data_IF_163757877429
#
_entry.id   IF_163757877429
#
_cell.length_a   1.000
_cell.length_b   1.000
_cell.length_c   1.000
_cell.angle_alpha   90.00
_cell.angle_beta   90.00
_cell.angle_gamma   90.00
#
_symmetry.space_group_name_H-M   'P 1'
#
loop_
_entity.id
_entity.type
_entity.pdbx_description
1 polymer ?
#
# COMPACT_ATOMS: atom_id res chain seq x y z
N UNK A 1 25.14 60.89 19.34
CA UNK A 1 25.37 59.83 19.61
C UNK A 1 25.18 58.68 18.73
N UNK A 2 25.67 58.44 17.88
CA UNK A 2 24.71 56.81 17.32
C UNK A 2 24.98 55.86 17.91
N UNK A 3 24.31 55.00 17.47
CA UNK A 3 24.05 53.69 18.29
C UNK A 3 24.44 52.88 17.33
N UNK A 4 25.55 52.14 17.25
CA UNK A 4 25.88 50.98 16.40
C UNK A 4 25.08 50.05 16.32
N UNK A 5 24.28 49.33 15.68
CA UNK A 5 23.51 48.41 16.06
C UNK A 5 24.72 47.06 15.33
N UNK A 6 24.21 46.06 16.55
CA UNK A 6 25.01 44.68 16.50
C UNK A 6 24.44 43.95 15.72
N UNK A 7 24.71 43.77 14.80
CA UNK A 7 24.69 42.43 13.57
C UNK A 7 24.54 41.24 14.40
N UNK A 8 23.38 40.77 14.90
CA UNK A 8 23.28 39.51 15.26
C UNK A 8 23.78 38.50 14.12
N UNK A 9 24.95 38.07 14.09
CA UNK A 9 25.46 36.78 12.82
C UNK A 9 24.83 35.51 13.14
N UNK A 10 23.75 35.36 12.26
CA UNK A 10 23.02 33.82 11.78
C UNK A 10 23.73 32.94 12.37
N UNK A 11 22.88 31.97 13.24
CA UNK A 11 23.37 30.55 13.71
C UNK A 11 24.11 29.81 12.32
N UNK A 12 25.01 29.20 12.27
CA UNK A 12 25.80 28.64 11.15
C UNK A 12 24.84 27.35 11.36
N UNK A 13 24.89 27.21 9.90
CA UNK A 13 24.11 26.25 9.22
C UNK A 13 24.37 24.81 10.00
N UNK A 14 23.10 24.62 10.02
CA UNK A 14 22.80 22.56 10.79
C UNK A 14 23.77 21.86 10.21
N UNK A 15 24.77 21.11 10.69
CA UNK A 15 25.47 20.48 10.00
C UNK A 15 24.62 18.94 9.79
N UNK A 16 24.41 18.42 8.14
CA UNK A 16 23.64 17.36 8.66
C UNK A 16 24.27 16.07 8.32
N UNK A 17 23.74 15.24 9.11
CA UNK A 17 24.29 13.63 9.60
C UNK A 17 24.53 12.89 8.35
N UNK A 18 26.00 12.88 8.10
CA UNK A 18 26.22 11.83 6.48
C UNK A 18 25.04 11.05 6.39
N UNK A 19 24.93 10.32 7.17
CA UNK A 19 23.89 9.23 7.27
C UNK A 19 22.68 9.96 6.82
N UNK A 20 22.23 10.69 7.24
CA UNK A 20 20.51 11.20 7.06
C UNK A 20 21.04 11.73 5.44
N UNK A 21 22.02 12.84 4.87
CA UNK A 21 22.45 12.88 3.19
C UNK A 21 22.43 11.47 2.55
N UNK A 22 23.27 10.38 2.88
CA UNK A 22 22.86 9.04 1.84
C UNK A 22 21.34 8.79 2.08
N UNK A 23 20.29 8.83 3.19
CA UNK A 23 19.17 8.63 2.91
C UNK A 23 18.45 9.50 1.74
N UNK A 24 19.03 10.79 1.79
CA UNK A 24 17.86 11.54 0.52
C UNK A 24 18.55 11.26 -0.63
N UNK A 25 19.52 10.20 -0.83
CA UNK A 25 20.15 10.06 -2.16
C UNK A 25 18.91 9.12 -3.15
N UNK A 26 18.88 9.40 -3.90
CA UNK A 26 17.78 8.68 -4.76
C UNK A 26 17.91 7.21 -5.17
N UNK A 27 17.23 6.30 -4.38
CA UNK A 27 17.55 4.78 -5.04
C UNK A 27 17.22 4.83 -6.22
N UNK A 28 18.23 4.01 -7.17
CA UNK A 28 17.89 3.57 -8.54
C UNK A 28 16.97 2.43 -8.99
N UNK A 29 17.19 1.60 -7.87
CA UNK A 29 15.79 0.42 -7.99
C UNK A 29 14.74 0.43 -7.51
N UNK A 30 14.80 1.52 -5.94
CA UNK A 30 13.87 1.75 -5.12
C UNK A 30 13.24 2.71 -5.20
N UNK A 31 12.59 3.59 -6.67
CA UNK A 31 12.27 4.92 -6.26
C UNK A 31 11.33 5.47 -5.54
N UNK A 32 10.02 4.51 -5.28
CA UNK A 32 9.23 4.89 -4.45
C UNK A 32 8.95 4.15 -3.37
N UNK A 33 7.98 4.17 -2.02
CA UNK A 33 7.84 3.71 -1.02
C UNK A 33 6.96 2.41 -0.85
N UNK A 34 6.37 2.41 -2.03
CA UNK A 34 4.97 1.46 -2.72
C UNK A 34 5.12 0.56 -3.91
N UNK A 35 5.42 -0.26 -4.24
CA UNK A 35 4.90 -1.01 -5.31
C UNK A 35 3.50 -0.57 -5.78
N UNK A 36 2.75 -1.51 -6.26
CA UNK A 36 1.40 -1.07 -6.56
C UNK A 36 0.51 -0.90 -5.35
N UNK A 37 0.65 -1.65 -4.46
CA UNK A 37 -0.19 -1.44 -2.84
C UNK A 37 1.06 -2.07 -1.78
N UNK A 38 1.92 -2.88 -2.28
CA UNK A 38 2.77 -3.27 -1.38
C UNK A 38 3.83 -2.65 -0.56
N UNK A 39 4.36 -2.37 0.35
CA UNK A 39 5.62 -1.30 1.41
C UNK A 39 6.34 -2.06 0.25
N UNK A 40 7.68 -1.07 0.31
CA UNK A 40 9.25 -1.28 -0.48
C UNK A 40 9.88 -0.87 1.05
N UNK A 41 11.03 -1.53 1.04
CA UNK A 41 12.17 -1.10 1.82
C UNK A 41 12.72 0.01 2.17
N UNK A 42 12.49 1.18 1.05
CA UNK A 42 12.97 2.36 1.15
C UNK A 42 12.56 2.88 2.37
N UNK A 43 13.99 3.76 2.73
CA UNK A 43 14.04 4.26 3.99
C UNK A 43 13.58 5.74 3.20
N UNK A 44 12.80 6.11 4.57
CA UNK A 44 12.32 7.67 4.56
C UNK A 44 13.29 8.34 5.45
N UNK A 45 14.07 9.56 4.78
CA UNK A 45 14.87 10.12 5.32
C UNK A 45 14.98 11.10 6.89
N UNK A 46 14.62 11.32 7.86
CA UNK A 46 14.39 12.07 9.71
C UNK A 46 13.39 13.12 8.55
N UNK A 47 12.91 13.42 8.91
CA UNK A 47 11.99 14.77 9.58
C UNK A 47 11.40 15.11 7.52
N UNK A 48 11.69 14.07 6.76
CA UNK A 48 11.16 13.94 5.59
C UNK A 48 9.92 13.78 4.93
N UNK A 49 9.07 14.11 4.27
CA UNK A 49 7.72 13.17 3.94
C UNK A 49 7.34 12.60 2.20
N UNK A 50 6.53 12.26 2.33
CA UNK A 50 6.15 11.62 1.04
C UNK A 50 4.47 11.64 1.01
N UNK A 51 4.12 12.01 0.01
CA UNK A 51 2.44 11.79 -0.85
C UNK A 51 1.88 11.13 -1.66
N UNK A 52 1.35 10.28 -1.31
CA UNK A 52 1.03 9.37 -2.77
C UNK A 52 -0.62 9.22 -2.69
N UNK A 53 -1.16 9.35 -4.03
CA UNK A 53 -2.47 9.38 -4.70
C UNK A 53 -2.60 7.66 -5.15
N UNK A 54 -3.32 7.09 -5.06
CA UNK A 54 -3.80 5.96 -5.53
C UNK A 54 -5.60 6.23 -6.16
N UNK A 55 -5.69 5.86 -7.46
CA UNK A 55 -6.87 5.68 -7.90
C UNK A 55 -6.94 4.38 -8.81
N UNK A 56 -8.61 3.87 -8.77
CA UNK A 56 -8.54 2.52 -9.10
C UNK A 56 -10.10 2.97 -10.06
N UNK A 57 -10.36 2.58 -11.53
CA UNK A 57 -10.95 2.80 -11.62
C UNK A 57 -11.92 1.61 -11.62
N UNK A 58 -13.35 2.00 -11.31
CA UNK A 58 -14.15 0.58 -10.34
C UNK A 58 -14.77 -0.47 -11.52
N UNK A 59 -14.58 -0.39 -12.99
CA UNK A 59 -15.27 -0.44 -13.97
C UNK A 59 -13.72 -1.62 -14.34
N UNK A 60 -14.34 -3.30 -14.64
CA UNK A 60 -13.42 -3.98 -14.97
C UNK A 60 -13.16 -3.90 -16.72
N UNK A 61 -11.73 -4.28 -16.97
CA UNK A 61 -11.51 -4.50 -18.30
C UNK A 61 -12.38 -5.59 -18.72
N UNK A 62 -12.71 -6.87 -18.80
CA UNK A 62 -13.46 -7.63 -18.78
C UNK A 62 -14.57 -7.25 -20.07
N UNK A 63 -15.27 -5.74 -20.39
CA UNK A 63 -16.03 -5.59 -21.08
C UNK A 63 -15.23 -5.41 -22.62
N UNK A 64 -16.11 -5.50 -23.86
CA UNK A 64 -15.66 -5.35 -25.11
C UNK A 64 -14.97 -3.92 -25.19
N UNK A 65 -14.19 -3.91 -26.39
CA UNK A 65 -13.08 -2.43 -26.36
C UNK A 65 -14.05 -1.26 -26.81
N UNK A 66 -14.91 -1.57 -27.04
CA UNK A 66 -15.44 -0.21 -28.00
C UNK A 66 -16.62 -0.06 -26.90
N UNK A 67 -17.36 -0.52 -25.69
CA UNK A 67 -17.95 -0.22 -24.16
C UNK A 67 -16.40 0.36 -23.35
N UNK A 68 -15.29 -0.13 -23.60
CA UNK A 68 -14.44 0.75 -22.72
C UNK A 68 -13.81 1.95 -22.81
N UNK A 69 -13.62 1.51 -24.89
CA UNK A 69 -13.59 3.54 -25.30
C UNK A 69 -14.14 4.44 -25.36
N UNK A 70 -15.39 3.77 -24.63
CA UNK A 70 -16.63 5.21 -25.03
C UNK A 70 -16.49 5.30 -23.76
N UNK A 71 -16.27 4.97 -22.29
CA UNK A 71 -16.56 5.40 -21.51
C UNK A 71 -15.14 5.83 -20.95
N UNK A 72 -14.04 5.89 -21.56
CA UNK A 72 -12.54 6.12 -21.34
C UNK A 72 -12.14 5.20 -20.43
N UNK A 73 -11.98 3.74 -20.16
CA UNK A 73 -11.79 3.12 -19.59
C UNK A 73 -11.99 3.31 -18.30
N UNK A 74 -13.36 3.39 -17.86
CA UNK A 74 -14.16 3.59 -16.76
C UNK A 74 -14.00 5.24 -16.10
N UNK A 75 -13.40 6.03 -16.57
CA UNK A 75 -13.92 7.49 -16.33
C UNK A 75 -14.98 7.47 -15.37
N UNK A 76 -15.94 7.49 -16.26
CA UNK A 76 -17.38 7.28 -16.19
C UNK A 76 -17.73 6.88 -14.95
N UNK A 77 -17.58 5.60 -14.43
CA UNK A 77 -18.14 4.77 -13.59
C UNK A 77 -17.80 4.78 -12.39
N UNK A 78 -17.26 5.74 -11.85
CA UNK A 78 -16.67 6.58 -10.40
C UNK A 78 -15.07 5.57 -10.27
N UNK A 79 -14.34 5.99 -9.34
CA UNK A 79 -13.49 5.41 -8.63
C UNK A 79 -12.63 4.93 -7.06
N UNK A 80 -12.07 4.48 -6.82
CA UNK A 80 -11.93 4.32 -5.45
C UNK A 80 -10.26 5.36 -4.85
N UNK A 81 -10.20 6.12 -4.29
CA UNK A 81 -9.16 7.08 -4.32
C UNK A 81 -8.25 7.09 -2.76
N UNK A 82 -7.33 6.88 -3.30
CA UNK A 82 -6.63 6.57 -1.79
C UNK A 82 -5.58 7.40 -1.64
N UNK A 83 -5.01 8.34 -0.16
CA UNK A 83 -4.38 9.54 -0.08
C UNK A 83 -3.50 8.74 1.34
N UNK A 84 -2.04 8.38 0.69
CA UNK A 84 -1.25 8.50 1.75
C UNK A 84 -0.29 9.57 2.20
N UNK A 85 -0.11 9.63 3.13
CA UNK A 85 0.90 10.88 4.12
C UNK A 85 2.01 9.96 4.76
N UNK A 86 3.16 10.02 4.38
CA UNK A 86 4.08 9.21 5.10
C UNK A 86 5.49 10.08 5.66
N UNK A 87 6.08 10.16 6.65
CA UNK A 87 6.96 10.62 7.53
C UNK A 87 7.89 9.94 8.24
N UNK A 88 8.97 10.38 7.65
CA UNK A 88 10.12 9.85 8.47
C UNK A 88 10.30 10.59 10.24
N UNK A 89 10.38 9.72 10.94
CA UNK A 89 10.28 10.07 12.39
C UNK A 89 11.73 9.62 13.16
N UNK A 90 12.05 9.16 13.21
CA UNK A 90 13.57 8.98 13.01
C UNK A 90 14.22 8.31 12.25
N UNK A 91 15.67 7.76 11.88
CA UNK A 91 16.49 7.27 10.90
C UNK A 91 15.67 6.00 10.98
N UNK A 92 15.45 5.42 9.92
CA UNK A 92 15.16 3.77 10.26
C UNK A 92 13.63 3.55 10.53
N UNK A 93 13.30 4.73 11.03
CA UNK A 93 11.69 4.93 11.67
C UNK A 93 10.99 5.51 10.95
N UNK A 94 9.24 5.25 9.80
CA UNK A 94 8.41 5.68 9.29
C UNK A 94 7.09 5.22 9.63
N UNK A 95 6.16 6.67 9.90
CA UNK A 95 4.78 6.29 9.71
C UNK A 95 4.39 6.98 9.15
N UNK A 96 2.99 6.87 8.76
CA UNK A 96 2.47 7.38 7.79
C UNK A 96 0.83 6.92 7.83
N UNK A 97 -0.15 7.53 7.24
CA UNK A 97 -1.61 7.43 7.23
C UNK A 97 -2.16 7.43 5.75
N UNK A 98 -3.08 6.83 5.59
CA UNK A 98 -3.86 6.04 4.19
C UNK A 98 -5.02 6.23 4.60
N UNK A 99 -5.90 6.72 3.64
CA UNK A 99 -7.25 6.65 3.45
C UNK A 99 -7.85 6.67 2.47
N UNK A 100 -9.07 5.68 2.02
CA UNK A 100 -9.08 5.56 1.07
C UNK A 100 -10.55 5.98 0.85
N UNK A 101 -11.43 6.45 -0.69
CA UNK A 101 -12.61 6.56 -1.07
C UNK A 101 -13.77 5.52 -0.25
N UNK A 102 -13.33 4.56 -0.01
CA UNK A 102 -14.62 3.71 0.64
C UNK A 102 -13.82 3.87 2.26
N UNK A 103 -13.91 5.15 2.60
CA UNK A 103 -13.75 5.08 3.81
C UNK A 103 -13.05 4.32 5.34
N UNK A 104 -12.27 3.58 4.28
CA UNK A 104 -10.96 3.07 5.50
C UNK A 104 -9.84 4.08 5.44
N UNK A 105 -9.69 4.13 7.00
CA UNK A 105 -8.24 4.50 7.67
C UNK A 105 -7.32 3.80 8.18
N UNK A 106 -6.07 4.07 7.21
CA UNK A 106 -5.14 3.10 8.04
C UNK A 106 -4.13 3.83 8.28
N UNK A 107 -3.49 3.56 9.80
CA UNK A 107 -2.24 4.32 10.37
C UNK A 107 -1.70 2.77 10.10
N UNK A 108 0.21 3.50 10.01
CA UNK A 108 1.23 2.25 9.75
C UNK A 108 2.23 3.03 10.12
N UNK A 109 3.58 1.92 10.84
CA UNK A 109 4.60 1.99 10.72
C UNK A 109 5.56 1.08 10.28
N UNK A 110 6.64 1.58 9.85
CA UNK A 110 7.74 0.87 9.29
C UNK A 110 8.99 1.24 9.60
N UNK A 111 10.16 -0.03 10.26
CA UNK A 111 10.99 0.23 10.85
C UNK A 111 12.20 -0.87 10.16
N UNK A 112 13.50 0.01 9.64
CA UNK A 112 14.53 -0.63 9.25
C UNK A 112 15.26 -1.69 10.40
N UNK A 113 15.02 -2.60 10.36
CA UNK A 113 15.40 -3.83 11.66
C UNK A 113 17.23 -3.75 10.90
N UNK A 114 17.43 -4.69 9.50
CA UNK A 114 18.28 -4.85 9.14
C UNK A 114 18.31 -4.58 7.80
N UNK A 115 19.85 -3.85 7.06
CA UNK A 115 19.80 -3.02 5.77
C UNK A 115 21.02 -4.31 5.03
N UNK A 116 20.92 -4.24 3.57
CA UNK A 116 21.25 -5.08 2.57
C UNK A 116 22.76 -4.51 2.72
N UNK A 117 24.12 -5.13 3.07
CA UNK A 117 25.32 -4.85 2.44
C UNK A 117 26.52 -6.42 1.92
N UNK A 118 27.37 -5.64 2.07
CA UNK A 118 28.16 -7.03 1.66
C UNK A 118 28.35 -7.96 1.81
N UNK A 119 28.32 -7.99 3.28
CA UNK A 119 28.00 -9.43 4.18
C UNK A 119 27.07 -10.14 4.41
N UNK A 120 25.34 -8.96 4.50
CA UNK A 120 24.19 -9.52 4.58
C UNK A 120 23.27 -9.45 2.75
N UNK A 121 22.92 -10.23 2.29
CA UNK A 121 22.51 -9.76 0.51
C UNK A 121 21.22 -9.82 0.96
N UNK A 122 20.68 -8.92 2.04
CA UNK A 122 18.85 -8.80 2.16
C UNK A 122 18.48 -7.61 2.98
N UNK A 123 17.72 -6.68 2.77
CA UNK A 123 17.13 -5.79 3.57
C UNK A 123 16.01 -6.60 4.46
N UNK A 124 15.33 -5.96 5.81
CA UNK A 124 14.77 -6.44 6.42
C UNK A 124 13.84 -5.29 7.32
N UNK A 125 12.64 -5.09 6.95
CA UNK A 125 11.63 -4.16 7.55
C UNK A 125 10.94 -5.10 8.43
N UNK A 126 10.74 -4.35 9.71
CA UNK A 126 9.33 -4.50 10.44
C UNK A 126 8.30 -3.89 9.82
N UNK A 127 7.05 -3.96 9.64
CA UNK A 127 5.76 -3.37 9.64
C UNK A 127 4.93 -3.77 10.35
N UNK A 128 3.94 -2.76 10.72
CA UNK A 128 2.43 -2.69 11.65
C UNK A 128 2.00 -1.96 11.20
N UNK A 129 0.47 -2.41 10.98
CA UNK A 129 -0.56 -1.21 10.97
C UNK A 129 -1.60 -1.66 11.75
N UNK A 130 -2.78 -0.66 11.51
CA UNK A 130 -4.40 -0.27 12.33
C UNK A 130 -4.88 0.18 11.33
N UNK A 131 -6.03 -0.31 10.52
CA UNK A 131 -7.02 -0.04 9.65
C UNK A 131 -8.47 -0.17 10.66
N UNK A 132 -9.55 1.27 10.56
CA UNK A 132 -10.17 1.33 10.49
C UNK A 132 -11.83 1.65 9.20
N UNK A 133 -12.38 0.83 9.04
CA UNK A 133 -13.77 0.81 8.18
C UNK A 133 -14.70 1.95 8.41
N UNK A 134 -15.29 2.52 7.46
CA UNK A 134 -16.45 3.75 8.14
C UNK A 134 -15.78 4.51 8.93
N UNK A 135 -14.28 4.91 8.61
CA UNK A 135 -13.63 5.91 9.33
C UNK A 135 -13.80 5.68 11.28
N UNK A 136 -13.14 4.07 11.26
CA UNK A 136 -13.14 3.53 12.56
C UNK A 136 -14.81 3.93 13.01
N UNK A 137 -16.09 3.75 12.40
CA UNK A 137 -17.26 4.18 13.06
C UNK A 137 -18.12 2.50 12.69
N UNK A 138 -18.54 2.29 13.92
CA UNK A 138 -19.63 1.14 13.85
C UNK A 138 -20.86 2.09 13.34
N UNK A 139 -21.01 1.27 12.01
CA UNK A 139 -22.47 2.31 11.15
C UNK A 139 -23.53 1.12 12.12
N UNK A 140 -24.65 1.89 11.79
CA UNK A 140 -26.35 1.80 12.09
C UNK A 140 -26.44 -0.25 12.06
N UNK A 141 -25.42 -0.25 11.52
CA UNK A 141 -26.00 -1.99 10.35
C UNK A 141 -24.93 -3.26 10.40
N UNK A 142 -24.31 -2.95 11.80
CA UNK A 142 -22.91 -3.77 11.87
C UNK A 142 -23.67 -4.45 13.22
N UNK A 143 -23.47 -5.54 13.26
CA UNK A 143 -23.59 -6.51 14.62
C UNK A 143 -22.80 -6.36 15.49
N UNK A 144 -22.85 -6.31 17.05
CA UNK A 144 -22.20 -5.94 17.92
C UNK A 144 -20.49 -6.86 17.90
N UNK A 145 -21.05 -8.15 17.60
CA UNK A 145 -19.89 -8.78 16.84
C UNK A 145 -18.67 -8.66 15.64
N UNK A 146 -19.21 -7.47 14.88
CA UNK A 146 -18.08 -7.45 13.72
C UNK A 146 -17.08 -6.38 14.42
N UNK A 147 -15.93 -6.59 13.91
CA UNK A 147 -14.60 -5.98 14.35
C UNK A 147 -14.64 -4.24 13.10
N UNK A 148 -14.73 -3.46 13.75
CA UNK A 148 -14.63 -2.32 13.00
C UNK A 148 -13.25 -1.84 12.46
N UNK A 149 -12.48 -2.68 13.09
CA UNK A 149 -10.95 -2.51 12.40
C UNK A 149 -10.25 -3.60 12.21
N UNK A 150 -9.26 -3.26 11.49
CA UNK A 150 -8.30 -4.64 11.31
C UNK A 150 -6.94 -4.65 11.37
N UNK A 151 -6.33 -4.90 12.22
CA UNK A 151 -4.90 -4.80 12.38
C UNK A 151 -3.82 -5.81 11.83
N UNK A 152 -2.37 -5.49 11.73
CA UNK A 152 -1.59 -6.39 10.86
C UNK A 152 -0.36 -6.10 11.87
N UNK A 153 -0.02 -7.00 11.38
CA UNK A 153 2.03 -7.42 11.85
C UNK A 153 2.88 -7.71 10.93
N UNK A 154 3.81 -7.63 10.10
CA UNK A 154 4.56 -8.19 9.30
C UNK A 154 6.15 -7.85 8.97
N UNK A 155 6.35 -7.97 8.03
CA UNK A 155 8.20 -8.13 8.04
C UNK A 155 8.26 -7.86 5.92
N UNK A 156 9.23 -7.04 5.89
CA UNK A 156 9.55 -6.80 4.07
C UNK A 156 11.01 -7.07 3.93
N UNK A 157 10.92 -8.47 3.37
CA UNK A 157 12.06 -8.54 3.18
C UNK A 157 12.72 -8.71 1.59
N UNK A 158 13.56 -7.51 1.44
CA UNK A 158 13.91 -7.36 0.29
C UNK A 158 15.56 -7.89 -0.18
N UNK A 159 15.76 -7.91 -1.49
CA UNK A 159 16.88 -8.13 -2.26
C UNK A 159 16.83 -6.93 -3.33
N UNK A 160 18.06 -6.26 -3.33
CA UNK A 160 18.33 -5.36 -4.50
C UNK A 160 19.61 -6.28 -5.62
N UNK A 161 19.59 -6.36 -6.35
CA UNK A 161 20.42 -6.90 -7.66
C UNK A 161 21.14 -5.77 -8.44
N UNK A 162 21.94 -5.37 -7.89
CA UNK A 162 22.66 -4.47 -8.81
C UNK A 162 21.82 -3.20 -8.70
N UNK A 163 21.77 -2.60 -9.92
CA UNK A 163 20.89 -1.20 -10.09
C UNK A 163 19.70 -1.40 -10.83
N UNK A 164 19.02 -2.87 -11.41
CA UNK A 164 18.50 -2.83 -11.98
C UNK A 164 16.81 -3.40 -11.82
N UNK A 165 16.97 -4.69 -10.69
CA UNK A 165 16.48 -5.38 -10.37
C UNK A 165 16.22 -4.89 -8.43
N UNK A 166 14.80 -4.98 -7.71
CA UNK A 166 14.23 -4.99 -6.72
C UNK A 166 13.50 -6.53 -6.24
N UNK A 167 13.73 -7.45 -5.43
CA UNK A 167 12.83 -8.67 -4.80
C UNK A 167 11.76 -8.13 -3.95
N UNK A 168 10.93 -8.77 -3.63
CA UNK A 168 10.43 -8.49 -2.23
C UNK A 168 9.72 -10.08 -1.56
N UNK A 169 9.95 -10.17 -0.09
CA UNK A 169 8.79 -10.92 0.33
C UNK A 169 8.25 -10.36 1.41
N UNK A 170 7.14 -10.59 1.86
CA UNK A 170 6.12 -9.53 2.62
C UNK A 170 5.13 -10.62 3.20
N UNK A 171 5.81 -11.23 4.61
CA UNK A 171 4.69 -12.38 5.47
C UNK A 171 4.10 -10.76 6.53
N UNK A 172 2.66 -11.11 6.30
CA UNK A 172 2.21 -10.25 7.11
C UNK A 172 0.66 -10.78 8.11
N UNK A 173 0.76 -11.20 9.04
CA UNK A 173 -0.74 -11.63 9.69
C UNK A 173 -1.57 -10.64 10.23
N UNK A 174 -2.65 -10.73 9.44
CA UNK A 174 -3.63 -9.48 9.83
C UNK A 174 -5.09 -9.97 10.46
N UNK A 175 -4.89 -9.73 11.71
CA UNK A 175 -6.22 -9.67 12.64
C UNK A 175 -7.47 -8.90 12.23
N UNK A 176 -8.81 -10.01 12.48
CA UNK A 176 -9.57 -9.23 12.12
C UNK A 176 -9.66 -9.01 10.25
N UNK A 177 -9.25 -9.89 9.39
CA UNK A 177 -9.51 -9.29 7.83
C UNK A 177 -10.39 -9.96 7.62
N UNK A 178 -11.53 -10.40 7.98
CA UNK A 178 -12.62 -10.11 7.89
C UNK A 178 -13.65 -9.82 8.98
N UNK A 179 -14.21 -8.23 8.20
CA UNK A 179 -14.71 -7.49 9.77
C UNK A 179 -16.33 -7.92 9.84
N UNK A 180 -17.20 -9.16 8.93
CA UNK A 180 -18.16 -9.42 8.83
C UNK A 180 -18.01 -10.63 9.76
N UNK A 181 -18.89 -10.77 10.71
CA UNK A 181 -19.93 -11.91 11.61
C UNK A 181 -20.36 -13.22 10.73
N UNK A 182 -19.95 -14.34 11.00
CA UNK A 182 -21.04 -15.36 10.00
C UNK A 182 -22.41 -14.82 10.10
N UNK A 183 -23.12 -14.40 11.28
CA UNK A 183 -24.69 -13.43 11.17
C UNK A 183 -24.60 -12.77 10.25
N UNK A 184 -23.79 -11.44 10.57
CA UNK A 184 -23.85 -10.27 9.73
C UNK A 184 -24.00 -10.77 8.29
N UNK A 185 -22.65 -11.46 8.25
CA UNK A 185 -22.69 -12.37 6.14
C UNK A 185 -24.09 -12.93 5.96
N UNK A 186 -24.81 -13.49 6.79
CA UNK A 186 -26.56 -14.30 6.77
C UNK A 186 -27.06 -13.40 6.22
N UNK A 187 -27.10 -12.28 7.19
CA UNK A 187 -28.24 -11.20 6.99
C UNK A 187 -27.69 -10.23 5.68
N UNK A 188 -26.92 -10.26 5.28
CA UNK A 188 -26.54 -9.41 3.66
C UNK A 188 -26.81 -10.61 2.79
N UNK A 189 -26.60 -11.65 2.89
CA UNK A 189 -27.29 -12.88 1.74
C UNK A 189 -28.77 -12.49 1.42
N UNK A 190 -29.42 -12.60 2.60
CA UNK A 190 -30.92 -12.73 2.84
C UNK A 190 -31.28 -11.27 2.31
N UNK A 191 -31.09 -10.45 2.30
CA UNK A 191 -31.39 -9.23 1.61
C UNK A 191 -30.78 -9.54 0.59
N UNK A 192 -30.13 -9.95 -0.46
CA UNK A 192 -29.68 -9.96 -1.78
C UNK A 192 -28.18 -9.11 -1.95
N UNK A 193 -27.47 -8.81 -0.97
CA UNK A 193 -26.05 -8.31 -1.38
C UNK A 193 -24.96 -8.94 -0.99
N UNK A 194 -24.83 -9.22 -2.45
CA UNK A 194 -23.40 -9.83 -2.64
C UNK A 194 -22.41 -8.94 -2.20
N UNK A 195 -21.89 -9.81 -0.84
CA UNK A 195 -20.57 -8.55 -0.36
C UNK A 195 -19.33 -9.78 -0.45
N UNK A 196 -18.26 -9.20 -0.89
CA UNK A 196 -16.86 -9.85 -1.16
C UNK A 196 -16.57 -10.56 0.19
N UNK A 197 -16.65 -10.00 1.37
CA UNK A 197 -16.24 -10.80 2.42
C UNK A 197 -17.28 -12.29 2.97
N UNK A 198 -18.56 -12.07 2.37
CA UNK A 198 -19.63 -13.05 2.94
C UNK A 198 -20.01 -14.10 1.64
N UNK A 199 -19.10 -14.13 0.61
CA UNK A 199 -19.23 -14.91 -0.55
C UNK A 199 -18.88 -16.34 0.13
N UNK A 200 -19.83 -17.63 0.49
CA UNK A 200 -19.08 -18.92 0.69
C UNK A 200 -19.60 -19.29 2.17
N UNK A 201 -20.24 -17.91 3.17
CA UNK A 201 -19.97 -18.20 4.25
C UNK A 201 -21.12 -19.28 4.92
N UNK A 202 -21.91 -19.84 3.56
CA UNK A 202 -22.76 -20.51 4.25
C UNK A 202 -22.68 -22.23 4.37
N UNK A 203 -21.23 -22.41 4.35
CA UNK A 203 -21.00 -23.95 4.41
C UNK A 203 -19.36 -23.72 5.59
N UNK A 204 -18.78 -22.94 6.04
CA UNK A 204 -17.69 -22.92 6.68
C UNK A 204 -17.47 -21.43 6.95
N UNK A 205 -16.91 -21.55 8.80
CA UNK A 205 -16.61 -20.76 9.69
C UNK A 205 -15.75 -19.90 8.93
N UNK A 206 -16.10 -18.23 8.97
CA UNK A 206 -15.62 -17.23 7.96
C UNK A 206 -14.69 -17.01 9.25
N UNK A 207 -12.99 -17.68 9.28
CA UNK A 207 -11.50 -17.38 9.65
C UNK A 207 -11.45 -15.65 9.65
N UNK A 208 -11.73 -15.00 11.01
CA UNK A 208 -11.34 -13.56 10.75
C UNK A 208 -9.95 -12.81 10.67
N UNK A 209 -8.93 -13.90 10.99
CA UNK A 209 -7.70 -13.75 10.99
C UNK A 209 -6.79 -14.71 9.33
N UNK A 210 -5.87 -13.79 8.82
CA UNK A 210 -5.10 -13.91 7.30
C UNK A 210 -4.07 -14.00 7.19
N UNK A 211 -3.05 -15.20 7.13
CA UNK A 211 -1.62 -15.20 6.95
C UNK A 211 -1.45 -14.70 5.06
N UNK A 212 -1.19 -13.84 4.85
CA UNK A 212 -0.92 -13.26 3.55
C UNK A 212 1.06 -13.03 3.32
N UNK A 213 1.06 -13.60 2.27
CA UNK A 213 2.67 -13.95 1.37
C UNK A 213 2.75 -13.06 0.50
N UNK A 214 3.22 -11.34 0.66
CA UNK A 214 3.13 -10.56 -0.47
C UNK A 214 4.60 -11.26 -1.61
N UNK A 215 4.80 -11.63 -2.63
CA UNK A 215 5.83 -11.76 -3.09
C UNK A 215 5.78 -10.45 -4.48
N UNK A 216 6.74 -10.09 -4.37
CA UNK A 216 6.79 -8.92 -5.47
C UNK A 216 8.39 -8.76 -6.37
N UNK A 217 8.38 -7.92 -7.21
CA UNK A 217 9.56 -7.60 -8.23
C UNK A 217 9.69 -6.25 -8.95
N UNK A 218 10.28 -5.89 -8.92
CA UNK A 218 10.39 -4.65 -9.62
C UNK A 218 12.24 -4.00 -10.07
N UNK A 219 11.36 -4.11 -11.76
CA UNK A 219 12.93 -4.22 -12.84
C UNK A 219 12.88 -2.94 -13.59
N UNK A 220 14.27 -2.36 -13.65
CA UNK A 220 14.55 -1.08 -13.70
C UNK A 220 15.16 -1.70 -15.54
N UNK A 221 14.14 -0.89 -16.65
CA UNK A 221 13.89 -1.60 -17.84
C UNK A 221 14.94 0.06 -18.35
N UNK A 222 14.82 1.03 -18.29
CA UNK A 222 15.14 2.27 -18.47
C UNK A 222 15.90 3.21 -17.62
N UNK A 223 16.34 4.24 -17.98
CA UNK A 223 16.27 5.18 -17.14
C UNK A 223 15.26 6.06 -16.44
N UNK A 224 14.90 5.62 -15.27
CA UNK A 224 13.80 6.12 -14.65
C UNK A 224 12.10 5.40 -15.53
N UNK A 225 12.04 4.42 -15.52
CA UNK A 225 11.72 3.55 -16.15
C UNK A 225 11.37 1.92 -15.66
N UNK A 226 10.31 1.50 -15.24
CA UNK A 226 10.29 0.19 -14.06
C UNK A 226 9.31 -0.17 -14.28
N UNK A 227 9.24 -1.54 -14.49
CA UNK A 227 8.35 -2.73 -14.73
C UNK A 227 8.16 -3.23 -13.70
N UNK A 228 7.06 -3.64 -12.82
CA UNK A 228 7.04 -4.39 -11.77
C UNK A 228 5.69 -5.24 -11.44
N UNK A 229 5.52 -5.94 -10.46
CA UNK A 229 4.17 -7.27 -10.50
C UNK A 229 4.45 -7.20 -9.36
N UNK A 230 3.31 -7.55 -8.41
CA UNK A 230 2.85 -8.18 -7.59
C UNK A 230 1.89 -9.51 -7.18
N UNK A 231 2.17 -10.35 -6.43
CA UNK A 231 1.22 -11.52 -6.34
C UNK A 231 1.20 -11.67 -4.50
N UNK A 232 -0.22 -11.48 -4.35
CA UNK A 232 -0.53 -11.72 -2.59
C UNK A 232 -0.86 -13.07 -2.08
N UNK A 233 -0.61 -14.63 -2.20
CA UNK A 233 -1.78 -15.17 -1.54
C UNK A 233 -1.41 -14.92 -0.08
N UNK A 234 -2.47 -15.69 -0.02
CA UNK A 234 -3.44 -16.19 1.27
C UNK A 234 -3.16 -17.55 1.65
N UNK A 235 -2.09 -17.49 2.71
CA UNK A 235 -1.37 -19.00 2.91
C UNK A 235 -2.30 -19.65 3.74
N UNK A 236 -3.28 -18.57 4.88
CA UNK A 236 -4.41 -19.68 5.61
C UNK A 236 -5.10 -18.19 5.99
N UNK A 237 -6.13 -18.91 6.82
CA UNK A 237 -7.08 -17.28 6.91
C UNK A 237 -8.85 -17.27 6.10
N UNK A 238 -9.13 -15.84 5.96
CA UNK A 238 -10.11 -15.70 4.74
C UNK A 238 -10.10 -16.37 3.58
N UNK A 239 -10.51 -17.37 3.06
CA UNK A 239 -10.58 -18.07 2.24
C UNK A 239 -11.35 -17.77 0.81
N UNK A 240 -12.28 -17.19 1.26
CA UNK A 240 -13.69 -16.56 -0.46
C UNK A 240 -12.69 -16.04 -1.45
N UNK A 241 -12.77 -16.04 -2.70
CA UNK A 241 -12.23 -15.08 -3.42
C UNK A 241 -10.94 -15.74 -4.33
N UNK A 242 -10.41 -14.99 -4.54
CA UNK A 242 -8.83 -15.79 -5.41
C UNK A 242 -7.63 -14.58 -4.91
N UNK A 243 -6.65 -15.12 -5.11
CA UNK A 243 -5.31 -13.88 -4.18
C UNK A 243 -5.31 -12.72 -5.12
N UNK A 244 -4.46 -11.63 -4.24
CA UNK A 244 -4.82 -10.77 -5.30
C UNK A 244 -3.38 -10.33 -6.05
N UNK A 245 -3.08 -9.94 -7.33
CA UNK A 245 -2.76 -10.22 -8.22
C UNK A 245 -2.67 -8.85 -9.09
N UNK A 246 -1.23 -7.80 -8.85
CA UNK A 246 -0.69 -6.44 -9.65
C UNK A 246 -0.05 -6.85 -10.63
N UNK A 247 0.41 -5.81 -11.67
CA UNK A 247 1.11 -5.45 -12.37
C UNK A 247 1.24 -3.73 -13.05
N UNK A 248 2.44 -3.38 -13.56
CA UNK A 248 2.66 -2.22 -13.42
C UNK A 248 3.76 -1.30 -14.22
N UNK A 249 3.45 -0.53 -15.08
CA UNK A 249 4.82 0.64 -15.61
C UNK A 249 5.15 1.60 -14.59
N UNK A 250 5.88 2.26 -14.40
CA UNK A 250 6.28 3.13 -13.61
C UNK A 250 7.29 3.98 -14.11
N UNK A 251 6.91 5.74 -13.83
CA UNK A 251 8.07 6.45 -14.12
C UNK A 251 8.55 7.26 -13.38
N UNK A 252 9.79 7.40 -12.83
CA UNK A 252 10.50 8.38 -12.00
C UNK A 252 10.76 9.85 -12.93
N UNK A 253 10.12 10.75 -12.45
CA UNK A 253 10.62 12.36 -12.62
C UNK A 253 10.62 13.34 -11.58
N UNK A 254 12.19 13.15 -11.33
CA UNK A 254 13.19 13.93 -10.43
C UNK A 254 12.35 13.59 -8.74
N UNK A 255 11.34 14.37 -8.17
CA UNK A 255 10.96 13.50 -6.72
C UNK A 255 9.26 13.41 -6.94
N UNK A 256 8.53 12.92 -8.27
CA UNK A 256 7.44 12.28 -8.64
C UNK A 256 7.80 10.74 -9.22
N UNK A 257 6.78 10.24 -8.95
CA UNK A 257 6.91 9.07 -9.84
C UNK A 257 5.38 8.27 -9.94
N UNK A 258 4.95 8.42 -11.31
CA UNK A 258 3.70 8.15 -12.17
C UNK A 258 3.75 6.40 -12.28
N UNK A 259 2.84 6.01 -11.84
CA UNK A 259 2.19 4.49 -12.12
C UNK A 259 0.97 4.14 -12.64
N UNK A 260 1.47 3.80 -13.82
CA UNK A 260 -0.26 3.07 -14.17
C UNK A 260 -0.22 1.37 -14.31
N UNK A 261 -1.16 0.68 -13.51
CA UNK A 261 -0.98 -0.24 -13.06
C UNK A 261 -2.43 -0.68 -13.51
N UNK A 262 -2.15 -2.02 -13.32
CA UNK A 262 -3.70 -3.36 -13.49
C UNK A 262 -3.80 -3.74 -12.15
N UNK A 263 -5.14 -4.55 -11.50
CA UNK A 263 -4.90 -5.07 -10.54
C UNK A 263 -6.24 -5.97 -10.81
N UNK A 264 -6.76 -7.18 -10.21
CA UNK A 264 -7.65 -8.26 -10.34
C UNK A 264 -8.74 -7.58 -8.87
N UNK A 265 -7.90 -6.84 -8.07
CA UNK A 265 -9.00 -6.45 -7.09
C UNK A 265 -8.71 -4.92 -6.68
N UNK A 266 -10.09 -3.93 -6.57
CA UNK A 266 -10.04 -2.67 -6.11
C UNK A 266 -9.21 -2.42 -4.72
N UNK A 267 -8.77 -3.48 -3.85
CA UNK A 267 -8.49 -3.22 -2.24
C UNK A 267 -7.02 -2.63 -2.84
N UNK A 268 -6.79 -1.90 -1.43
CA UNK A 268 -5.66 -0.87 -1.45
C UNK A 268 -5.22 -0.98 0.08
N UNK A 269 -5.24 -1.30 1.12
CA UNK A 269 -5.20 -1.24 2.04
C UNK A 269 -4.92 -2.81 2.73
N UNK A 270 -3.70 -3.04 3.37
CA UNK A 270 -3.70 -4.49 3.92
C UNK A 270 -4.64 -5.30 4.03
N UNK A 271 -5.51 -5.17 5.11
CA UNK A 271 -7.14 -5.63 5.05
C UNK A 271 -7.44 -5.95 4.03
N UNK A 272 -7.91 -4.98 3.06
CA UNK A 272 -8.65 -4.77 1.59
C UNK A 272 -7.56 -5.98 0.61
N UNK A 273 -6.29 -6.26 0.86
CA UNK A 273 -5.46 -7.29 0.32
C UNK A 273 -5.51 -8.63 0.92
N UNK A 274 -5.99 -8.86 2.07
CA UNK A 274 -6.14 -9.90 3.00
C UNK A 274 -7.11 -10.68 2.81
N UNK A 275 -8.35 -9.92 2.14
CA UNK A 275 -9.90 -9.96 1.63
C UNK A 275 -9.18 -10.24 -0.01
N UNK A 276 -8.59 -10.28 -0.62
CA UNK A 276 -8.31 -10.75 -1.93
C UNK A 276 -8.96 -10.49 -3.15
N UNK A 277 -9.43 -11.05 -4.23
CA UNK A 277 -10.22 -10.37 -4.78
C UNK A 277 -10.99 -11.81 -5.09
N UNK A 278 -12.25 -11.02 -6.30
CA UNK A 278 -13.48 -12.18 -6.03
C UNK A 278 -13.17 -12.87 -6.89
N UNK A 279 -12.78 -12.56 -7.99
CA UNK A 279 -12.21 -13.55 -9.10
C UNK A 279 -10.51 -13.22 -9.40
N UNK A 280 -10.20 -14.60 -10.69
CA UNK A 280 -8.96 -14.04 -11.26
C UNK A 280 -9.25 -13.43 -12.82
N UNK A 281 -10.30 -13.07 -13.38
CA UNK A 281 -10.86 -12.38 -14.68
C UNK A 281 -11.26 -10.87 -14.65
N UNK A 282 -11.50 -10.45 -14.06
CA UNK A 282 -11.58 -9.10 -13.37
C UNK A 282 -10.66 -8.24 -13.21
N UNK A 283 -10.03 -7.60 -14.23
CA UNK A 283 -9.18 -6.87 -14.01
C UNK A 283 -9.20 -5.03 -14.10
N UNK A 284 -9.08 -3.75 -12.95
CA UNK A 284 -9.03 -2.86 -13.30
C UNK A 284 -7.76 -1.86 -13.16
N UNK A 285 -7.97 -1.26 -14.37
CA UNK A 285 -6.96 0.03 -14.31
C UNK A 285 -6.87 0.80 -12.99
N UNK A 286 -6.00 1.36 -13.40
CA UNK A 286 -5.64 2.53 -11.96
C UNK A 286 -4.48 3.02 -12.52
N UNK A 287 -3.86 4.07 -11.64
CA UNK A 287 -2.88 4.63 -11.75
C UNK A 287 -2.55 5.16 -9.92
N UNK A 288 -1.22 5.72 -10.12
CA UNK A 288 -0.68 5.59 -8.87
C UNK A 288 0.36 7.34 -8.69
N UNK A 289 0.24 8.24 -8.15
CA UNK A 289 1.30 9.52 -7.89
C UNK A 289 2.05 9.70 -6.87
N UNK A 290 3.47 9.50 -6.65
CA UNK A 290 3.59 9.86 -5.54
C UNK A 290 4.96 11.33 -5.84
N UNK A 291 4.82 11.85 -4.49
CA UNK A 291 5.92 12.65 -4.38
C UNK A 291 6.28 12.51 -3.25
N UNK A 292 7.82 13.17 -3.49
CA UNK A 292 8.68 13.09 -1.99
C UNK A 292 8.93 14.57 -1.77
N UNK A 293 9.24 15.16 -0.97
CA UNK A 293 9.44 16.05 -0.11
C UNK A 293 10.84 16.17 0.32
N UNK A 294 11.66 15.90 -0.44
CA UNK A 294 13.38 16.12 -0.37
C UNK A 294 13.71 15.72 -1.39
#
# INVERSE_FOLDING_TARGET
>A
MARAQQQESAPPPATVDPRDAADRRPSLVEPDFTLVNLPTTLRMPRHKSAFRMTHRFARTLRTDFGSLASDLFGLDNGALIGLEYRVGVMRGLQAGIYRTGGKTVQFFGQYDAVRQSASLPFTVNAVASIEGLNNFHRGDVVDEEDAAYATALGAIVSRTAGDRAAFYLQPSYIFHSNTYSTAGCLEHLEHGHDIPGCVGATTVGIESNTLLIGASARLRVSQGVYVLGSWTPRVSGFGPGVSMKTFAVEKRLRGHVFQLNVSNSLGTTVGEMARGASNNRDWFLGFNLSRKFF
#
